data_IF_848230019431
#
_entry.id   IF_848230019431
#
_cell.length_a   1.000
_cell.length_b   1.000
_cell.length_c   1.000
_cell.angle_alpha   90.00
_cell.angle_beta   90.00
_cell.angle_gamma   90.00
#
_symmetry.space_group_name_H-M   'P 1'
#
loop_
_entity.id
_entity.type
_entity.pdbx_description
1 polymer ?
#
# COMPACT_ATOMS: atom_id res chain seq x y z
N UNK A 1 3.89 10.79 -15.94
CA UNK A 1 3.31 9.25 -16.90
C UNK A 1 3.49 8.13 -15.46
N UNK A 2 2.46 7.21 -15.82
CA UNK A 2 1.97 6.19 -14.82
C UNK A 2 2.69 4.81 -15.58
N UNK A 3 3.52 4.50 -14.67
CA UNK A 3 4.23 3.32 -14.99
C UNK A 3 3.48 1.89 -14.71
N UNK A 4 3.20 1.79 -16.22
CA UNK A 4 2.37 0.27 -16.71
C UNK A 4 2.82 -0.79 -15.49
N UNK A 5 3.81 -0.76 -15.41
CA UNK A 5 3.97 -2.16 -14.70
C UNK A 5 4.06 -2.35 -13.47
N UNK A 6 4.13 -0.80 -12.42
CA UNK A 6 3.49 -0.80 -11.03
C UNK A 6 1.88 -0.86 -10.67
N UNK A 7 1.12 0.26 -12.21
CA UNK A 7 0.10 0.12 -12.13
C UNK A 7 -0.72 -1.59 -12.36
N UNK A 8 -0.43 -1.98 -13.00
CA UNK A 8 -0.89 -3.71 -13.79
C UNK A 8 -0.68 -4.45 -12.28
N UNK A 9 0.23 -4.00 -11.44
CA UNK A 9 0.63 -4.53 -9.70
C UNK A 9 -0.64 -4.20 -8.63
N UNK A 10 -0.58 -3.10 -9.25
CA UNK A 10 -2.07 -2.54 -8.70
C UNK A 10 -3.68 -2.77 -8.90
N UNK A 11 -3.71 -2.96 -9.65
CA UNK A 11 -5.39 -3.96 -10.20
C UNK A 11 -4.28 -5.58 -9.72
N UNK A 12 -3.65 -6.14 -9.93
CA UNK A 12 -3.74 -7.52 -9.31
C UNK A 12 -4.30 -7.38 -7.38
N UNK A 13 -3.45 -6.50 -7.01
CA UNK A 13 -3.36 -6.53 -5.01
C UNK A 13 -5.59 -6.42 -5.25
N UNK A 14 -5.88 -5.41 -6.46
CA UNK A 14 -7.15 -4.62 -6.03
C UNK A 14 -8.05 -6.47 -6.13
N UNK A 15 -7.48 -7.52 -7.19
CA UNK A 15 -8.27 -8.22 -7.12
C UNK A 15 -7.98 -9.53 -6.73
N UNK A 16 -7.11 -9.30 -5.28
CA UNK A 16 -6.69 -10.60 -4.52
C UNK A 16 -7.64 -9.68 -3.28
N UNK A 17 -7.73 -8.55 -3.24
CA UNK A 17 -8.52 -7.97 -2.32
C UNK A 17 -10.01 -8.76 -1.85
N UNK A 18 -10.53 -8.88 -2.39
CA UNK A 18 -11.96 -9.55 -2.59
C UNK A 18 -11.88 -10.66 -1.58
N UNK A 19 -10.45 -12.07 -1.86
CA UNK A 19 -10.40 -12.75 -1.57
C UNK A 19 -10.47 -13.35 0.28
N UNK A 20 -10.36 -12.42 0.41
CA UNK A 20 -10.15 -11.78 2.17
C UNK A 20 -11.14 -11.01 2.79
N UNK A 21 -12.19 -10.59 1.92
CA UNK A 21 -13.52 -9.91 1.98
C UNK A 21 -13.29 -8.30 2.13
N UNK A 22 -12.71 -8.11 0.98
CA UNK A 22 -12.43 -6.30 0.78
C UNK A 22 -12.67 -6.15 -0.75
N UNK A 23 -14.06 -6.11 -1.10
CA UNK A 23 -14.34 -5.81 -2.69
C UNK A 23 -14.04 -4.35 -3.01
N UNK A 24 -14.14 -3.91 -4.14
CA UNK A 24 -14.33 -2.81 -4.27
C UNK A 24 -13.30 -1.64 -4.39
N UNK A 25 -11.96 -2.94 -4.08
CA UNK A 25 -10.85 -0.93 -4.26
C UNK A 25 -10.34 -0.87 -5.66
N UNK A 26 -10.52 0.15 -5.39
CA UNK A 26 -9.93 0.68 -6.70
C UNK A 26 -8.13 1.30 -7.29
N UNK A 27 -7.82 0.10 -7.83
CA UNK A 27 -6.47 -0.28 -7.81
C UNK A 27 -5.70 1.26 -8.02
N UNK A 28 -6.37 2.68 -8.59
CA UNK A 28 -5.81 3.87 -8.86
C UNK A 28 -5.51 3.95 -6.75
N UNK A 29 -6.15 3.95 -6.58
CA UNK A 29 -5.60 4.27 -4.61
C UNK A 29 -4.52 3.34 -4.32
N UNK A 30 -4.28 2.31 -4.49
CA UNK A 30 -3.37 1.37 -4.47
C UNK A 30 -1.99 2.16 -4.78
N UNK A 31 -2.32 2.34 -6.30
CA UNK A 31 -1.26 3.15 -7.22
C UNK A 31 -0.64 4.04 -6.38
N UNK A 32 -1.28 4.89 -6.27
CA UNK A 32 -1.11 6.51 -5.47
C UNK A 32 -0.29 6.65 -4.64
N UNK A 33 -0.92 5.14 -3.84
CA UNK A 33 -0.73 5.08 -2.00
C UNK A 33 1.03 4.47 -2.45
N UNK A 34 1.07 3.76 -2.80
CA UNK A 34 2.62 2.83 -3.15
C UNK A 34 3.46 4.07 -4.01
N UNK A 35 3.04 5.31 -4.78
CA UNK A 35 4.05 5.69 -5.21
C UNK A 35 4.85 6.92 -4.24
N UNK A 36 3.57 7.51 -3.24
CA UNK A 36 3.93 7.46 -2.46
C UNK A 36 4.91 7.41 -1.02
N UNK A 37 4.47 6.01 -0.57
CA UNK A 37 5.57 5.24 0.46
C UNK A 37 6.68 5.11 -0.36
N UNK A 38 6.77 4.79 -1.58
CA UNK A 38 8.19 4.11 -2.36
C UNK A 38 8.67 5.12 -3.13
N UNK A 39 8.35 6.35 -2.92
CA UNK A 39 9.15 7.35 -3.22
C UNK A 39 9.08 7.69 -5.15
N UNK A 40 7.96 6.95 -5.85
CA UNK A 40 7.95 6.75 -7.11
C UNK A 40 8.33 5.60 -7.15
N UNK A 41 8.65 4.56 -6.36
CA UNK A 41 9.54 2.99 -6.52
C UNK A 41 10.67 2.94 -6.94
N UNK A 42 11.53 3.94 -6.03
CA UNK A 42 12.60 3.89 -5.75
C UNK A 42 13.43 3.89 -4.91
N UNK A 43 12.78 4.30 -3.55
CA UNK A 43 13.42 3.46 -2.22
C UNK A 43 14.09 2.32 -2.36
N UNK A 44 14.96 2.56 -1.46
CA UNK A 44 16.13 0.99 -1.25
C UNK A 44 15.20 -0.34 -1.07
N UNK A 45 14.07 0.33 -0.28
CA UNK A 45 13.08 -0.85 0.15
C UNK A 45 12.33 -1.64 -0.79
N UNK A 46 12.12 -0.19 -1.71
CA UNK A 46 10.94 -0.93 -2.75
C UNK A 46 11.64 -1.49 -3.78
N UNK A 47 13.14 -1.69 -3.67
CA UNK A 47 14.38 -2.03 -5.23
C UNK A 47 14.77 -3.18 -4.35
N UNK A 48 15.31 -3.25 -3.46
CA UNK A 48 15.40 -4.53 -2.68
C UNK A 48 15.00 -5.91 -2.12
N UNK A 49 13.90 -5.32 -1.79
CA UNK A 49 12.87 -6.11 -0.85
C UNK A 49 11.47 -5.97 -1.91
N UNK A 50 11.62 -5.66 -2.82
CA UNK A 50 9.93 -5.49 -3.51
C UNK A 50 8.87 -4.92 -3.15
N UNK A 51 9.13 -4.32 -1.78
CA UNK A 51 8.38 -3.72 -0.67
C UNK A 51 7.64 -2.04 -0.93
N UNK A 52 6.82 -2.15 -1.47
CA UNK A 52 6.58 -0.64 -2.25
C UNK A 52 5.57 -0.21 -1.23
N UNK A 53 5.03 -0.66 0.09
CA UNK A 53 4.38 -0.36 1.16
C UNK A 53 5.00 -0.40 2.17
N UNK A 54 6.12 -0.49 2.56
CA UNK A 54 6.64 -1.01 3.85
C UNK A 54 6.30 -1.56 4.34
N UNK A 55 6.04 -2.49 4.24
CA UNK A 55 4.71 -3.86 5.17
C UNK A 55 6.06 -4.69 5.78
N UNK A 56 5.51 -4.53 7.18
CA UNK A 56 6.13 -5.17 8.25
C UNK A 56 5.52 -6.31 8.83
N UNK A 57 6.69 -7.16 9.33
CA UNK A 57 5.93 -8.58 10.43
C UNK A 57 6.86 -8.46 11.32
N UNK A 58 6.36 -9.61 12.10
CA UNK A 58 6.20 -9.61 13.55
C UNK A 58 7.56 -10.18 14.31
N UNK A 59 8.16 -11.03 13.44
CA UNK A 59 9.56 -11.19 14.25
C UNK A 59 10.48 -10.93 12.79
N UNK A 60 11.86 -10.31 13.30
CA UNK A 60 13.30 -9.89 12.77
C UNK A 60 13.01 -10.26 10.84
N UNK A 61 13.82 -10.04 10.18
CA UNK A 61 14.34 -10.93 9.23
C UNK A 61 15.69 -10.96 9.57
N UNK A 62 16.43 -12.19 8.47
CA UNK A 62 17.49 -12.71 9.05
C UNK A 62 18.63 -11.91 8.62
N UNK A 63 18.38 -11.17 7.62
CA UNK A 63 19.14 -10.34 7.03
C UNK A 63 18.83 -8.54 7.31
N UNK A 64 19.55 -7.61 8.06
CA UNK A 64 19.54 -6.13 8.06
C UNK A 64 18.73 -5.29 6.68
N UNK A 65 17.74 -4.68 6.69
CA UNK A 65 17.02 -4.03 5.87
C UNK A 65 17.74 -1.88 5.46
N UNK A 66 17.70 -1.75 3.95
CA UNK A 66 18.07 -0.72 4.15
C UNK A 66 17.39 0.33 4.89
N UNK A 67 17.16 0.46 5.48
CA UNK A 67 16.47 1.71 6.37
C UNK A 67 17.10 1.36 8.02
N UNK A 68 18.09 0.36 7.80
CA UNK A 68 18.60 0.04 9.36
C UNK A 68 17.56 -0.48 10.41
N UNK A 69 16.57 -1.32 9.84
CA UNK A 69 15.76 -2.54 10.24
C UNK A 69 15.79 -4.05 10.18
N UNK A 70 15.15 -4.81 10.39
CA UNK A 70 15.74 -5.70 9.86
C UNK A 70 13.67 -6.18 10.06
N UNK A 71 12.79 -5.60 10.10
CA UNK A 71 11.30 -6.21 10.61
C UNK A 71 10.47 -6.24 9.29
N UNK A 72 11.17 -5.23 7.57
CA UNK A 72 10.39 -5.18 6.37
C UNK A 72 10.46 -6.23 6.38
N UNK A 73 9.34 -7.16 5.80
CA UNK A 73 8.87 -8.59 4.22
C UNK A 73 10.30 -7.74 3.68
N UNK A 74 10.44 -9.12 3.40
CA UNK A 74 11.09 -9.14 1.80
C UNK A 74 10.63 -10.00 1.01
N UNK A 75 10.50 -9.56 -0.21
CA UNK A 75 9.17 -10.59 -0.89
C UNK A 75 9.92 -11.13 -2.45
N UNK A 76 9.24 -12.33 -2.76
CA UNK A 76 10.51 -12.73 -3.57
C UNK A 76 10.49 -12.30 -5.04
N UNK A 77 9.61 -11.23 -5.13
CA UNK A 77 9.06 -10.56 -6.43
C UNK A 77 7.70 -9.67 -6.10
N UNK A 78 7.40 -8.96 -7.09
CA UNK A 78 6.51 -7.84 -6.85
C UNK A 78 5.64 -8.13 -7.24
N UNK A 79 5.42 -9.50 -7.90
CA UNK A 79 4.18 -10.11 -7.96
C UNK A 79 3.32 -10.38 -6.17
N UNK A 80 4.41 -10.98 -6.08
CA UNK A 80 4.12 -11.66 -4.47
C UNK A 80 3.96 -10.53 -3.77
N UNK A 81 4.47 -9.39 -3.86
CA UNK A 81 4.28 -8.31 -3.20
C UNK A 81 2.17 -8.00 -3.26
N UNK A 82 2.59 -7.94 -4.50
CA UNK A 82 0.60 -7.32 -4.73
C UNK A 82 -0.11 -8.30 -4.18
N UNK A 83 -0.08 -10.01 -4.12
CA UNK A 83 -0.95 -10.69 -4.41
C UNK A 83 -1.05 -10.70 -2.51
N UNK A 84 0.32 -10.44 -1.63
CA UNK A 84 0.35 -10.47 -0.23
C UNK A 84 -0.15 -8.67 0.18
N UNK A 85 0.01 -7.98 -0.65
CA UNK A 85 -0.78 -6.36 0.07
C UNK A 85 -1.85 -6.42 -0.34
N UNK A 86 -2.84 -6.95 -1.63
CA UNK A 86 -3.91 -7.28 -1.22
C UNK A 86 -4.65 -8.01 -0.64
N UNK A 87 -4.14 -9.25 0.17
CA UNK A 87 -4.64 -9.58 1.55
C UNK A 87 -4.26 -9.01 2.53
N UNK A 88 -3.55 -7.71 2.74
CA UNK A 88 -3.08 -7.22 3.58
C UNK A 88 -4.15 -6.51 4.15
N UNK A 89 -5.27 -5.64 3.51
CA UNK A 89 -5.72 -4.87 3.43
C UNK A 89 -7.14 -5.75 4.55
N UNK A 90 -6.92 -6.87 4.11
CA UNK A 90 -7.82 -7.63 5.17
C UNK A 90 -7.92 -7.02 7.09
N UNK A 91 -6.88 -6.45 7.27
CA UNK A 91 -6.80 -6.19 8.44
C UNK A 91 -7.17 -4.34 8.95
N UNK A 92 -7.12 -4.14 7.63
CA UNK A 92 -8.19 -2.39 8.17
C UNK A 92 -9.55 -2.64 7.76
N UNK A 93 -10.61 -3.71 7.59
CA UNK A 93 -12.12 -4.05 7.43
C UNK A 93 -12.90 -3.23 8.59
N UNK A 94 -12.42 -3.39 9.93
CA UNK A 94 -12.81 -2.61 11.19
C UNK A 94 -12.63 -0.99 10.83
N UNK A 95 -11.76 -0.41 10.14
CA UNK A 95 -11.89 0.91 9.87
C UNK A 95 -12.13 1.37 8.66
N UNK A 96 -13.10 0.35 7.96
CA UNK A 96 -13.97 1.11 6.69
C UNK A 96 -13.61 0.55 5.57
N UNK A 97 -12.29 0.12 5.47
CA UNK A 97 -11.61 -0.21 4.41
C UNK A 97 -12.82 -1.20 3.01
N UNK A 98 -13.62 -2.05 3.70
CA UNK A 98 -14.61 -2.84 2.43
C UNK A 98 -15.73 -1.94 2.17
N UNK A 99 -15.71 -0.73 2.50
CA UNK A 99 -16.79 0.24 2.44
C UNK A 99 -16.04 1.63 1.56
N UNK A 100 -15.28 2.01 1.37
CA UNK A 100 -14.42 2.86 1.01
C UNK A 100 -15.00 3.04 -0.55
N UNK A 101 -15.20 4.40 -0.80
CA UNK A 101 -15.67 4.89 -2.34
C UNK A 101 -14.50 5.58 -2.97
N UNK A 102 -13.90 6.19 -2.18
CA UNK A 102 -13.26 7.36 -2.32
C UNK A 102 -11.59 7.14 -1.48
N UNK A 103 -10.96 8.16 -2.76
CA UNK A 103 -9.36 7.84 -2.02
C UNK A 103 -9.09 8.19 -0.56
N UNK A 104 -9.93 9.18 -0.19
CA UNK A 104 -9.90 10.08 1.24
C UNK A 104 -10.15 8.50 2.10
N UNK A 105 -11.47 7.98 1.68
CA UNK A 105 -11.99 6.73 2.36
C UNK A 105 -10.75 5.55 2.57
N UNK A 106 -10.20 5.05 1.89
CA UNK A 106 -9.39 3.93 1.83
C UNK A 106 -8.20 4.50 2.55
N UNK A 107 -7.71 5.78 2.57
CA UNK A 107 -6.76 6.25 3.37
C UNK A 107 -7.25 6.26 4.72
N UNK A 108 -8.23 6.62 5.08
CA UNK A 108 -8.86 7.21 6.24
C UNK A 108 -8.80 5.73 7.24
N UNK A 109 -9.55 4.71 6.04
CA UNK A 109 -9.76 3.35 6.63
C UNK A 109 -8.05 2.22 7.20
N UNK A 110 -6.96 2.82 6.53
CA UNK A 110 -5.70 2.62 6.98
C UNK A 110 -5.22 3.36 8.55
N UNK A 111 -5.57 4.42 8.74
CA UNK A 111 -5.12 5.26 9.91
C UNK A 111 -6.23 4.54 11.07
N UNK A 112 -7.27 4.35 10.93
CA UNK A 112 -8.30 4.14 11.67
C UNK A 112 -8.40 2.99 12.22
N UNK A 113 -7.96 2.12 11.14
CA UNK A 113 -7.94 0.69 12.08
C UNK A 113 -8.16 0.28 13.71
N UNK A 114 -9.02 -0.03 14.14
CA UNK A 114 -8.70 -1.05 15.70
C UNK A 114 -7.69 -1.32 15.45
N UNK A 115 -6.68 -2.26 14.51
CA UNK A 115 -6.06 -3.16 14.53
C UNK A 115 -4.54 -2.57 14.58
N UNK A 116 -4.47 -1.39 14.45
CA UNK A 116 -3.06 -0.43 14.37
C UNK A 116 -3.39 1.08 13.01
N UNK A 117 -2.20 1.29 13.12
CA UNK A 117 -1.96 2.50 12.19
C UNK A 117 -0.84 1.33 10.78
N UNK A 118 -1.50 2.12 9.77
CA UNK A 118 -0.43 1.81 9.03
C UNK A 118 0.44 3.02 8.78
N UNK A 119 0.58 3.85 9.23
CA UNK A 119 1.02 4.87 8.32
C UNK A 119 1.27 5.70 10.17
N UNK A 120 2.54 6.46 9.71
CA UNK A 120 2.45 7.73 11.32
C UNK A 120 1.92 8.98 11.05
N UNK A 121 2.22 9.37 9.65
CA UNK A 121 2.36 10.61 9.46
C UNK A 121 0.24 10.85 9.93
N UNK A 122 -0.01 12.81 9.70
CA UNK A 122 -1.14 12.63 9.97
C UNK A 122 -2.18 12.17 8.91
N UNK A 123 -3.41 12.02 9.06
CA UNK A 123 -4.38 11.53 7.71
C UNK A 123 -4.32 12.49 6.93
N UNK A 124 -4.89 13.82 7.47
CA UNK A 124 -4.48 14.87 6.53
C UNK A 124 -3.72 15.36 5.76
N UNK A 125 -2.29 15.09 6.26
CA UNK A 125 -1.44 15.44 4.98
C UNK A 125 -1.03 14.29 4.19
N UNK A 126 -1.35 12.77 4.68
CA UNK A 126 -1.35 11.25 3.46
C UNK A 126 -2.35 11.43 2.81
N UNK A 127 -3.33 11.93 3.45
CA UNK A 127 -4.34 11.95 2.16
C UNK A 127 -4.06 12.56 1.11
N UNK A 128 -3.63 13.91 1.37
CA UNK A 128 -3.39 15.58 0.64
C UNK A 128 -2.01 14.77 -0.57
N UNK A 129 -1.11 13.91 -0.03
CA UNK A 129 -0.08 13.70 -0.77
C UNK A 129 -0.67 12.66 -1.83
N UNK A 130 -1.32 11.91 -1.15
CA UNK A 130 -2.14 10.27 -2.12
C UNK A 130 -2.90 11.06 -3.28
N UNK A 131 -3.63 12.23 -2.50
CA UNK A 131 -4.70 12.86 -3.54
C UNK A 131 -3.87 14.00 -4.79
N UNK A 132 -3.17 14.48 -4.21
CA UNK A 132 -1.81 14.77 -5.48
C UNK A 132 -1.26 14.09 -6.46
N UNK A 133 -0.49 12.92 -6.11
CA UNK A 133 -0.21 11.83 -7.04
C UNK A 133 -1.40 11.26 -7.82
N UNK A 134 -2.70 11.48 -7.18
CA UNK A 134 -3.75 10.50 -8.07
C UNK A 134 -4.34 11.31 -8.94
N UNK A 135 -4.40 12.52 -8.44
CA UNK A 135 -4.45 13.68 -9.80
C UNK A 135 -3.49 14.27 -10.41
N UNK A 136 -2.62 13.97 -10.65
CA UNK A 136 -1.04 14.14 -11.13
C UNK A 136 -1.03 13.13 -12.37
N UNK A 137 -1.46 11.71 -11.80
CA UNK A 137 -1.83 10.18 -12.69
C UNK A 137 -2.72 10.14 -13.69
N UNK A 138 -3.62 10.38 -12.65
CA UNK A 138 -5.43 9.95 -13.38
C UNK A 138 -6.06 10.99 -13.70
N UNK A 139 -5.44 12.29 -13.67
CA UNK A 139 -6.71 13.52 -14.12
C UNK A 139 -7.55 13.89 -13.07
N UNK A 140 -7.64 14.05 -12.23
CA UNK A 140 -8.44 14.51 -11.01
C UNK A 140 -9.31 14.68 -11.16
#
# INVERSE_FOLDING_TARGET
MINDYFYELAKRSAQAAPEKGVPNIDPRWIYAQWVHESNNFTSALAVDNHNLGGVTQSEPNDTPQPDGGNYYINFASYEDYADYFGHYLNGYIDGGIDRATTLGEYVAALKNSPSGEYFGDSLENYVADCQRIYDEYFGG
#
